data_IF_673444174392
#
_entry.id   IF_673444174392
#
_cell.length_a   1.000
_cell.length_b   1.000
_cell.length_c   1.000
_cell.angle_alpha   90.00
_cell.angle_beta   90.00
_cell.angle_gamma   90.00
#
_symmetry.space_group_name_H-M   'P 1'
#
loop_
_entity.id
_entity.type
_entity.pdbx_description
1 polymer ?
#
# COMPACT_ATOMS: atom_id res chain seq x y z
N UNK A 1 27.17 -31.95 -43.24
CA UNK A 1 26.78 -32.62 -41.53
C UNK A 1 27.15 -31.20 -40.96
N UNK A 2 26.42 -30.61 -40.57
CA UNK A 2 26.71 -29.71 -39.29
C UNK A 2 25.63 -28.49 -38.85
N UNK A 3 24.39 -28.76 -39.65
CA UNK A 3 23.61 -27.86 -39.17
C UNK A 3 22.10 -28.50 -38.11
N UNK A 4 22.00 -29.58 -37.81
CA UNK A 4 21.22 -30.63 -36.45
C UNK A 4 21.86 -29.63 -35.31
N UNK A 5 23.00 -29.58 -35.12
CA UNK A 5 23.69 -29.87 -33.69
C UNK A 5 23.74 -28.52 -33.25
N UNK A 6 23.66 -27.34 -34.18
CA UNK A 6 23.38 -25.95 -33.61
C UNK A 6 21.79 -25.55 -33.59
N UNK A 7 20.82 -26.63 -33.67
CA UNK A 7 19.55 -26.43 -33.23
C UNK A 7 19.12 -26.89 -31.51
N UNK A 8 20.06 -28.18 -31.79
CA UNK A 8 19.81 -29.00 -30.63
C UNK A 8 20.61 -28.14 -29.24
N UNK A 9 21.43 -27.30 -29.73
CA UNK A 9 22.07 -26.57 -28.89
C UNK A 9 21.43 -25.58 -28.48
N UNK A 10 20.64 -24.78 -29.00
CA UNK A 10 19.85 -23.38 -28.94
C UNK A 10 18.48 -24.00 -28.07
N UNK A 11 17.67 -25.16 -28.36
CA UNK A 11 16.55 -25.92 -27.48
C UNK A 11 17.34 -25.90 -26.25
N UNK A 12 18.93 -26.60 -25.68
CA UNK A 12 18.92 -27.13 -24.94
C UNK A 12 19.58 -25.57 -23.92
N UNK A 13 19.86 -24.41 -24.44
CA UNK A 13 20.05 -23.28 -23.86
C UNK A 13 18.63 -22.81 -23.32
N UNK A 14 17.92 -22.80 -24.42
CA UNK A 14 16.45 -22.23 -23.99
C UNK A 14 15.72 -22.68 -22.66
N UNK A 15 16.15 -24.15 -23.07
CA UNK A 15 15.42 -24.98 -21.79
C UNK A 15 16.09 -24.79 -20.28
N UNK A 16 17.59 -24.54 -21.00
CA UNK A 16 17.90 -24.18 -19.40
C UNK A 16 17.74 -22.69 -18.90
N UNK A 17 17.83 -22.39 -19.50
CA UNK A 17 17.16 -20.36 -19.14
C UNK A 17 15.93 -20.46 -18.83
N UNK A 18 14.88 -21.06 -19.04
CA UNK A 18 13.60 -21.54 -18.84
C UNK A 18 13.40 -21.95 -17.33
N UNK A 19 14.49 -23.85 -16.98
CA UNK A 19 14.65 -23.97 -15.72
C UNK A 19 15.20 -22.96 -14.64
N UNK A 20 16.22 -21.95 -15.45
CA UNK A 20 16.95 -21.43 -14.23
C UNK A 20 15.59 -20.22 -14.54
N UNK A 21 14.86 -19.26 -15.47
CA UNK A 21 13.85 -18.71 -14.98
C UNK A 21 12.59 -19.55 -13.76
N UNK A 22 12.44 -20.69 -13.71
CA UNK A 22 11.08 -21.14 -13.03
C UNK A 22 11.99 -21.57 -11.58
N UNK A 23 13.33 -21.74 -11.50
CA UNK A 23 13.86 -21.57 -10.38
C UNK A 23 14.22 -20.52 -9.77
N UNK A 24 14.36 -19.51 -10.79
CA UNK A 24 14.58 -18.01 -9.74
C UNK A 24 13.08 -17.71 -9.25
N UNK A 25 12.44 -17.88 -10.28
CA UNK A 25 10.50 -17.75 -9.83
C UNK A 25 10.45 -18.30 -8.57
N UNK A 26 10.84 -19.53 -8.40
CA UNK A 26 10.05 -20.53 -7.23
C UNK A 26 11.20 -20.17 -6.03
N UNK A 27 12.14 -19.29 -6.23
CA UNK A 27 13.06 -18.99 -4.60
C UNK A 27 12.50 -17.34 -4.91
N UNK A 28 11.39 -16.97 -4.78
CA UNK A 28 10.59 -16.17 -3.90
C UNK A 28 9.92 -16.64 -3.08
N UNK A 29 10.85 -16.45 -2.17
CA UNK A 29 9.96 -16.90 -0.62
C UNK A 29 9.01 -16.73 -0.56
N UNK A 30 7.96 -18.05 -0.77
CA UNK A 30 6.81 -18.27 0.02
C UNK A 30 6.43 -17.75 1.50
N UNK A 31 5.66 -16.21 0.83
CA UNK A 31 5.17 -15.81 2.56
C UNK A 31 4.19 -16.66 2.92
N UNK A 32 4.41 -17.49 4.28
CA UNK A 32 3.83 -18.22 4.56
C UNK A 32 2.98 -17.69 5.71
N UNK A 33 1.40 -17.14 4.86
CA UNK A 33 0.46 -16.35 5.75
C UNK A 33 0.28 -18.10 6.62
N UNK A 34 0.08 -17.37 8.12
CA UNK A 34 -0.07 -18.57 8.87
C UNK A 34 -1.69 -17.72 9.93
N UNK A 35 -2.57 -18.20 9.65
CA UNK A 35 -3.62 -18.20 10.23
C UNK A 35 -3.98 -18.74 11.53
N UNK A 36 -4.39 -17.85 12.30
CA UNK A 36 -4.51 -18.77 13.76
C UNK A 36 -5.99 -18.53 14.60
N UNK A 37 -7.06 -18.07 13.66
CA UNK A 37 -8.18 -18.23 14.21
C UNK A 37 -8.23 -17.23 15.56
N UNK A 38 -8.74 -18.01 16.03
CA UNK A 38 -9.46 -17.70 17.69
C UNK A 38 -8.17 -18.39 18.74
N UNK A 39 -7.23 -19.11 18.18
CA UNK A 39 -6.11 -19.33 19.61
C UNK A 39 -5.25 -18.19 20.47
N UNK A 40 -5.15 -18.54 21.86
CA UNK A 40 -4.96 -17.33 22.72
C UNK A 40 -3.36 -16.83 22.11
N UNK A 41 -3.40 -15.49 22.27
CA UNK A 41 -1.99 -15.03 22.12
C UNK A 41 -1.14 -15.85 23.57
N UNK A 42 0.17 -16.05 23.56
CA UNK A 42 1.24 -15.87 24.63
C UNK A 42 1.40 -15.18 25.15
N UNK A 43 1.00 -15.50 26.40
CA UNK A 43 0.91 -14.14 27.70
C UNK A 43 2.14 -13.24 28.07
N UNK A 44 3.57 -14.41 27.57
CA UNK A 44 4.65 -13.32 28.17
C UNK A 44 4.91 -12.27 27.11
N UNK A 45 4.92 -11.33 27.74
CA UNK A 45 5.65 -10.48 26.84
C UNK A 45 4.62 -9.26 26.41
N UNK A 46 3.41 -9.83 26.38
CA UNK A 46 1.78 -8.48 26.22
C UNK A 46 1.35 -8.04 27.27
N UNK A 47 1.21 -6.43 27.05
CA UNK A 47 0.62 -5.49 27.78
C UNK A 47 -0.95 -5.36 27.30
N UNK A 48 -1.64 -4.91 28.32
CA UNK A 48 -3.22 -4.34 27.65
C UNK A 48 -2.92 -2.80 27.45
N UNK A 49 -3.62 -2.41 26.52
CA UNK A 49 -4.19 -0.84 26.02
C UNK A 49 -5.29 -0.71 26.73
N UNK A 50 -6.03 0.06 26.63
CA UNK A 50 -6.98 0.54 26.86
C UNK A 50 -8.09 1.59 26.32
N UNK A 51 -8.29 1.46 24.88
CA UNK A 51 -8.82 2.48 23.83
C UNK A 51 -10.30 2.91 23.98
N UNK A 52 -10.69 4.17 23.20
CA UNK A 52 -11.86 4.30 22.77
C UNK A 52 -12.73 3.73 21.35
N UNK A 53 -13.35 2.46 20.85
CA UNK A 53 -12.99 2.18 19.94
C UNK A 53 -13.45 3.16 18.72
N UNK A 54 -14.52 4.06 19.30
CA UNK A 54 -15.17 5.05 18.25
C UNK A 54 -14.26 5.98 17.85
N UNK A 55 -13.53 6.63 19.02
CA UNK A 55 -12.14 7.71 18.40
C UNK A 55 -11.30 6.87 17.83
N UNK A 56 -10.73 5.89 17.73
CA UNK A 56 -9.85 5.17 17.67
C UNK A 56 -9.84 4.61 15.91
N UNK A 57 -11.54 3.76 15.87
CA UNK A 57 -11.35 3.90 14.12
C UNK A 57 -11.44 4.33 12.87
N UNK A 58 -11.57 5.70 13.33
CA UNK A 58 -11.37 6.59 11.97
C UNK A 58 -9.40 7.33 12.08
N UNK A 59 -8.56 6.49 12.83
CA UNK A 59 -7.55 6.59 12.50
C UNK A 59 -6.51 5.71 12.15
N UNK A 60 -4.75 5.98 11.57
CA UNK A 60 -4.53 5.03 11.19
C UNK A 60 -4.37 5.07 9.68
N UNK A 61 -3.24 3.93 9.12
CA UNK A 61 -3.32 4.07 7.77
C UNK A 61 -4.12 3.12 7.10
N UNK A 62 -4.89 2.39 7.85
CA UNK A 62 -5.97 0.85 6.83
C UNK A 62 -6.86 1.53 7.04
N UNK A 63 -7.29 3.18 7.04
CA UNK A 63 -8.56 3.59 6.54
C UNK A 63 -9.20 3.27 5.10
N UNK A 64 -10.47 2.80 5.32
CA UNK A 64 -11.27 2.44 3.82
C UNK A 64 -12.00 3.36 3.40
N UNK A 65 -11.35 4.02 2.63
CA UNK A 65 -12.41 5.17 2.02
C UNK A 65 -13.09 5.18 0.77
N UNK A 66 -13.92 5.52 0.50
CA UNK A 66 -14.53 5.04 -1.05
C UNK A 66 -16.11 6.12 -0.75
N UNK A 67 -17.03 5.63 -1.63
CA UNK A 67 -17.67 6.21 -1.88
C UNK A 67 -19.22 5.84 -0.91
N UNK A 68 -19.31 5.08 0.29
CA UNK A 68 -19.91 4.31 1.44
C UNK A 68 -19.09 4.73 2.57
N UNK A 69 -17.86 4.98 2.89
CA UNK A 69 -17.25 5.28 3.96
C UNK A 69 -16.17 6.69 3.61
N UNK A 70 -17.05 7.63 4.11
CA UNK A 70 -16.10 8.42 4.44
C UNK A 70 -14.68 9.05 5.24
N UNK A 71 -14.06 9.97 4.71
CA UNK A 71 -12.64 10.45 5.61
C UNK A 71 -13.01 10.98 7.06
N UNK A 72 -12.70 10.96 7.84
CA UNK A 72 -12.91 11.42 8.67
C UNK A 72 -11.68 12.38 9.55
N UNK A 73 -11.99 13.92 10.46
CA UNK A 73 -10.94 14.80 10.38
C UNK A 73 -9.65 14.18 11.11
N UNK A 74 -10.34 13.17 11.97
CA UNK A 74 -9.43 12.32 12.92
C UNK A 74 -8.50 11.95 11.83
N UNK A 75 -8.98 10.96 10.97
CA UNK A 75 -8.14 10.76 10.12
C UNK A 75 -6.81 10.82 9.30
N UNK A 76 -7.22 12.27 9.21
CA UNK A 76 -6.21 13.11 8.76
C UNK A 76 -4.57 13.15 9.25
N UNK A 77 -3.72 12.81 8.55
CA UNK A 77 -2.15 12.43 9.01
C UNK A 77 -1.79 13.76 9.40
N UNK A 78 -1.30 14.16 10.72
CA UNK A 78 -0.93 15.05 11.37
C UNK A 78 0.36 15.85 10.77
N UNK A 79 1.12 14.86 9.86
CA UNK A 79 2.45 15.37 9.22
C UNK A 79 2.60 15.65 8.11
N UNK A 80 1.22 16.41 7.05
CA UNK A 80 1.33 16.77 5.83
C UNK A 80 2.62 17.92 6.16
N UNK A 81 3.12 18.15 4.92
CA UNK A 81 4.16 18.50 4.79
C UNK A 81 4.40 18.91 3.15
N UNK A 82 4.62 20.62 2.40
CA UNK A 82 4.97 20.68 1.10
C UNK A 82 6.37 20.20 0.93
N UNK A 83 6.28 19.25 0.11
CA UNK A 83 7.30 18.46 -0.48
C UNK A 83 8.00 19.46 -1.03
N UNK A 84 7.82 20.50 -1.64
CA UNK A 84 8.61 21.41 -2.67
C UNK A 84 9.31 22.25 -1.57
N UNK A 85 9.27 22.20 -0.53
CA UNK A 85 9.96 22.86 0.50
C UNK A 85 11.16 22.35 1.40
N UNK A 86 10.50 21.16 1.22
CA UNK A 86 11.83 19.62 1.37
C UNK A 86 12.33 19.11 0.89
N UNK A 87 13.69 19.49 0.31
CA UNK A 87 14.56 18.69 -0.59
C UNK A 87 14.93 17.21 -0.48
N UNK A 88 14.99 17.52 1.22
CA UNK A 88 15.65 16.38 1.74
C UNK A 88 14.27 14.75 1.54
N UNK A 89 12.82 15.35 1.10
CA UNK A 89 12.04 14.25 0.60
C UNK A 89 11.77 14.07 -0.76
N UNK A 90 12.51 14.72 -1.67
CA UNK A 90 12.42 14.64 -2.81
C UNK A 90 13.55 14.34 -3.75
N UNK A 91 14.34 14.26 -3.51
CA UNK A 91 15.55 13.43 -3.93
C UNK A 91 14.86 11.61 -5.01
N UNK A 92 15.22 11.75 -6.12
CA UNK A 92 15.33 10.37 -7.18
C UNK A 92 13.67 10.74 -7.79
N UNK A 93 13.03 12.12 -8.02
CA UNK A 93 11.84 12.25 -8.73
C UNK A 93 11.60 14.16 -8.48
N UNK A 94 10.38 14.14 -9.35
CA UNK A 94 10.53 15.62 -9.20
C UNK A 94 9.04 15.77 -8.64
N UNK A 95 8.62 16.98 -8.93
CA UNK A 95 7.17 17.66 -8.36
C UNK A 95 6.25 18.50 -9.94
N UNK A 96 5.15 18.03 -10.17
CA UNK A 96 4.26 18.71 -11.13
C UNK A 96 4.00 20.04 -10.74
N UNK A 97 3.77 20.48 -9.59
CA UNK A 97 3.92 21.87 -9.12
C UNK A 97 4.34 22.03 -7.62
N UNK A 98 4.54 23.31 -7.24
CA UNK A 98 5.02 23.53 -5.76
C UNK A 98 4.23 23.38 -4.63
N UNK A 99 3.14 23.58 -4.69
CA UNK A 99 1.90 23.25 -3.81
C UNK A 99 1.27 21.40 -3.64
N UNK A 100 2.86 20.51 -3.89
CA UNK A 100 2.02 18.58 -3.37
C UNK A 100 2.40 18.82 -2.44
N UNK A 101 1.51 18.39 -1.48
CA UNK A 101 1.57 18.30 -0.13
C UNK A 101 1.45 16.45 0.17
N UNK A 102 2.22 15.81 1.50
CA UNK A 102 1.70 14.64 1.32
C UNK A 102 2.41 14.41 2.83
N UNK A 103 1.84 13.46 3.34
CA UNK A 103 2.70 13.00 5.04
C UNK A 103 4.33 12.74 4.89
N UNK A 104 4.70 13.76 5.59
CA UNK A 104 5.92 13.40 5.62
C UNK A 104 6.69 11.97 5.96
N UNK A 105 6.19 11.10 6.34
CA UNK A 105 5.94 9.57 7.01
C UNK A 105 5.62 8.93 5.37
N UNK A 106 5.01 8.92 4.53
CA UNK A 106 4.54 8.55 3.05
C UNK A 106 5.41 9.20 2.12
N UNK A 107 5.86 10.20 1.94
CA UNK A 107 7.02 10.58 1.03
C UNK A 107 8.53 10.43 1.58
N UNK A 108 8.80 9.90 2.56
CA UNK A 108 9.63 8.82 3.30
C UNK A 108 9.85 7.51 2.63
N UNK A 109 8.50 6.83 2.56
CA UNK A 109 8.16 5.55 2.19
C UNK A 109 8.48 5.47 0.61
N UNK A 110 8.27 6.52 0.14
CA UNK A 110 7.81 6.72 -1.05
C UNK A 110 9.20 7.13 -1.68
N UNK A 111 10.23 7.95 -1.21
CA UNK A 111 11.84 8.07 -1.44
C UNK A 111 12.15 6.47 -1.25
N UNK A 112 12.05 5.97 -0.43
CA UNK A 112 12.64 5.01 -0.35
C UNK A 112 12.43 3.41 -1.72
N UNK A 113 11.26 3.64 -2.44
CA UNK A 113 11.09 3.01 -3.20
C UNK A 113 11.86 3.32 -4.46
N UNK A 114 11.55 4.76 -4.64
CA UNK A 114 12.09 5.19 -6.10
C UNK A 114 13.72 4.99 -5.64
N UNK A 115 14.39 4.90 -4.63
CA UNK A 115 15.84 4.60 -4.90
C UNK A 115 16.11 3.47 -4.99
N UNK A 116 15.44 2.71 -4.92
CA UNK A 116 15.17 1.00 -5.43
C UNK A 116 15.46 0.75 -6.62
N UNK A 117 14.09 1.65 -6.99
CA UNK A 117 13.72 1.28 -8.44
C UNK A 117 14.59 2.23 -9.67
N UNK A 118 15.76 3.20 -9.11
CA UNK A 118 16.92 3.51 -9.72
C UNK A 118 18.07 3.12 -9.97
N UNK A 119 18.26 1.86 -8.79
CA UNK A 119 18.91 0.70 -8.90
C UNK A 119 18.81 -0.26 -9.99
N UNK A 120 17.61 -0.04 -10.28
CA UNK A 120 17.26 -0.96 -11.65
C UNK A 120 17.32 -0.11 -13.13
N UNK A 121 17.30 1.60 -12.75
CA UNK A 121 17.29 2.21 -14.16
C UNK A 121 16.18 2.79 -14.55
N UNK A 122 14.91 2.46 -13.77
CA UNK A 122 14.18 3.68 -13.34
C UNK A 122 13.96 4.35 -12.53
N UNK A 123 13.84 5.76 -13.13
CA UNK A 123 14.28 7.09 -12.69
C UNK A 123 13.59 8.29 -13.19
N UNK A 124 12.31 8.12 -13.92
CA UNK A 124 11.21 9.26 -14.27
C UNK A 124 10.39 9.75 -13.65
N UNK A 125 10.22 9.18 -12.28
CA UNK A 125 9.16 9.73 -11.18
C UNK A 125 8.75 10.98 -11.70
N UNK A 126 6.99 11.11 -10.90
CA UNK A 126 6.79 12.72 -10.87
C UNK A 126 5.93 12.32 -9.79
N UNK A 127 5.70 13.03 -8.67
CA UNK A 127 4.23 13.30 -8.23
C UNK A 127 3.34 14.36 -9.17
N UNK A 128 2.15 14.14 -8.91
CA UNK A 128 1.42 14.89 -9.90
C UNK A 128 0.15 15.45 -8.91
N UNK A 129 0.09 14.68 -8.10
CA UNK A 129 -0.76 14.86 -6.35
C UNK A 129 -0.90 14.46 -5.41
N UNK A 130 -0.81 14.95 -4.60
CA UNK A 130 -0.54 14.38 -2.88
C UNK A 130 -1.23 14.37 -2.04
N UNK A 131 -1.70 14.82 -1.13
CA UNK A 131 -2.66 15.59 -0.33
C UNK A 131 -3.42 16.43 -0.98
N UNK A 132 -4.68 16.43 -0.53
CA UNK A 132 -5.72 17.88 -1.21
C UNK A 132 -6.42 17.59 -0.14
N UNK A 133 -6.70 19.00 0.50
CA UNK A 133 -8.14 19.06 1.46
C UNK A 133 -9.18 19.36 1.10
N UNK A 134 -10.32 19.48 2.26
CA UNK A 134 -11.48 19.06 1.21
C UNK A 134 -12.12 20.25 0.40
N UNK A 135 -11.50 21.61 0.50
CA UNK A 135 -11.88 22.35 -0.22
C UNK A 135 -11.38 22.46 -1.34
N UNK A 136 -10.05 21.92 -1.55
CA UNK A 136 -9.79 21.79 -3.14
C UNK A 136 -9.91 20.53 -3.98
N UNK A 137 -10.68 19.44 -2.98
CA UNK A 137 -11.15 18.04 -3.40
C UNK A 137 -12.49 18.46 -4.13
N UNK A 138 -13.29 19.89 -3.40
CA UNK A 138 -14.79 20.01 -3.91
C UNK A 138 -14.59 21.20 -4.81
N UNK A 139 -13.43 21.62 -5.31
CA UNK A 139 -13.22 22.72 -6.53
C UNK A 139 -12.99 21.82 -7.49
N UNK A 140 -12.04 20.48 -7.76
CA UNK A 140 -12.31 19.87 -8.49
C UNK A 140 -13.08 18.68 -8.73
N UNK A 141 -14.01 18.58 -7.84
CA UNK A 141 -15.21 17.92 -7.63
C UNK A 141 -15.92 18.68 -8.91
N UNK A 142 -16.21 20.30 -8.86
CA UNK A 142 -16.67 21.24 -9.05
C UNK A 142 -16.57 20.94 -10.55
N UNK A 143 -15.09 21.03 -10.90
CA UNK A 143 -14.24 21.47 -12.05
C UNK A 143 -14.72 20.25 -12.96
N UNK A 144 -14.36 19.26 -12.61
CA UNK A 144 -14.33 17.94 -13.22
C UNK A 144 -15.34 16.95 -13.33
N UNK A 145 -16.57 17.13 -12.45
CA UNK A 145 -17.67 16.26 -12.51
C UNK A 145 -17.41 15.04 -12.02
N UNK A 146 -18.44 14.38 -11.74
CA UNK A 146 -18.44 12.66 -10.83
C UNK A 146 -18.18 11.52 -11.87
N UNK A 147 -17.73 11.60 -12.73
CA UNK A 147 -17.43 10.71 -13.88
C UNK A 147 -15.82 10.88 -13.60
N UNK A 148 -15.36 11.96 -13.09
CA UNK A 148 -13.10 12.31 -12.82
C UNK A 148 -13.39 12.44 -10.96
N UNK A 149 -14.03 12.87 -10.27
CA UNK A 149 -13.89 12.86 -9.21
C UNK A 149 -14.81 13.01 -8.05
N UNK A 150 -14.67 12.58 -7.00
CA UNK A 150 -15.36 11.97 -6.03
C UNK A 150 -15.56 13.31 -4.69
N UNK A 151 -16.58 13.45 -4.36
CA UNK A 151 -17.22 14.73 -3.72
C UNK A 151 -15.95 14.82 -2.36
N UNK A 152 -15.95 16.05 -1.53
CA UNK A 152 -14.68 15.94 -0.49
C UNK A 152 -15.35 15.40 0.87
N UNK A 153 -14.15 14.60 1.31
CA UNK A 153 -14.25 13.55 2.14
C UNK A 153 -14.74 12.40 1.94
N UNK A 154 -14.47 11.90 0.04
CA UNK A 154 -14.83 10.64 -0.17
C UNK A 154 -13.81 9.98 -1.15
N UNK A 155 -12.55 10.92 -1.15
CA UNK A 155 -11.04 10.74 -2.11
C UNK A 155 -9.92 10.29 -0.65
N UNK A 156 -9.32 9.02 -1.14
CA UNK A 156 -8.45 9.21 -0.09
C UNK A 156 -6.77 9.87 -0.18
N UNK A 157 -6.37 10.62 -0.72
CA UNK A 157 -5.96 11.83 -0.89
C UNK A 157 -6.24 12.80 -0.09
N UNK A 158 -7.60 12.87 0.57
CA UNK A 158 -8.06 13.63 1.73
C UNK A 158 -7.08 12.90 3.08
N UNK A 159 -6.86 11.75 3.07
CA UNK A 159 -5.82 11.36 4.34
C UNK A 159 -4.60 12.09 4.04
N UNK A 160 -3.82 12.09 2.84
CA UNK A 160 -2.10 12.34 3.20
C UNK A 160 -1.75 10.99 3.07
N UNK A 161 -2.23 10.04 2.61
CA UNK A 161 -2.13 8.75 2.64
C UNK A 161 -1.91 7.76 0.93
N UNK A 162 -2.27 8.88 0.35
CA UNK A 162 -2.37 8.81 -1.27
C UNK A 162 -1.49 9.78 -2.26
N UNK A 163 -0.87 9.03 -3.12
CA UNK A 163 -0.79 9.73 -3.88
C UNK A 163 -1.02 9.31 -5.69
N UNK A 164 -1.00 10.65 -6.47
CA UNK A 164 -0.81 10.14 -8.01
C UNK A 164 0.67 10.51 -8.62
N UNK A 165 1.17 9.06 -8.71
CA UNK A 165 2.86 9.03 -9.39
C UNK A 165 2.41 9.16 -10.92
N UNK A 166 3.10 9.78 -11.61
CA UNK A 166 3.21 10.04 -13.33
C UNK A 166 4.62 9.41 -13.69
N UNK A 167 4.81 9.37 -14.94
CA UNK A 167 6.06 9.69 -15.61
C UNK A 167 6.69 10.23 -16.20
N UNK A 168 7.71 11.52 -16.32
CA UNK A 168 8.58 12.08 -17.54
C UNK A 168 8.60 11.55 -18.78
N UNK A 169 8.75 10.44 -18.95
CA UNK A 169 8.81 10.48 -20.44
C UNK A 169 7.27 9.91 -21.02
N UNK A 170 6.24 9.16 -20.16
CA UNK A 170 4.68 8.67 -20.97
C UNK A 170 4.00 8.67 -20.08
N UNK A 171 2.98 8.24 -20.61
CA UNK A 171 1.68 7.60 -19.60
C UNK A 171 2.24 7.00 -18.76
N UNK A 172 1.97 6.97 -17.42
CA UNK A 172 2.11 5.56 -16.51
C UNK A 172 1.23 4.33 -16.95
N UNK A 173 0.35 4.29 -17.90
CA UNK A 173 -0.13 2.53 -18.44
C UNK A 173 0.78 2.08 -19.30
N UNK A 174 1.79 2.77 -20.12
CA UNK A 174 3.02 2.58 -21.06
C UNK A 174 4.20 2.78 -20.53
N UNK A 175 4.45 3.52 -19.25
CA UNK A 175 5.85 3.97 -18.59
C UNK A 175 6.35 2.87 -17.58
N UNK A 176 7.60 2.33 -17.74
CA UNK A 176 8.39 1.34 -17.38
C UNK A 176 7.67 1.78 -15.44
N UNK A 177 8.43 2.90 -15.26
CA UNK A 177 8.08 3.62 -13.84
C UNK A 177 6.87 2.85 -13.27
N UNK A 178 5.52 2.77 -14.22
CA UNK A 178 4.34 2.05 -14.16
C UNK A 178 4.18 0.39 -13.81
N UNK A 179 4.86 0.11 -14.89
CA UNK A 179 5.09 -1.54 -14.57
C UNK A 179 6.27 -1.79 -13.30
N UNK A 180 7.09 -1.10 -12.99
CA UNK A 180 7.88 -1.45 -11.91
C UNK A 180 6.94 -0.87 -10.59
N UNK A 181 6.53 -0.51 -10.35
CA UNK A 181 5.57 0.25 -9.34
C UNK A 181 4.76 -0.87 -8.59
N UNK A 182 3.88 -1.52 -10.12
CA UNK A 182 2.73 -2.76 -9.82
C UNK A 182 3.50 -4.03 -9.51
N UNK A 183 4.31 -3.93 -9.76
CA UNK A 183 5.81 -5.43 -9.45
C UNK A 183 6.37 -5.57 -7.91
N UNK A 184 6.47 -4.01 -7.21
CA UNK A 184 7.77 -3.99 -6.48
C UNK A 184 7.22 -2.93 -5.21
N UNK A 185 5.74 -1.85 -5.82
CA UNK A 185 5.39 -0.90 -4.57
C UNK A 185 4.97 -1.43 -3.41
N UNK A 186 4.40 -2.73 -2.87
CA UNK A 186 4.28 -3.69 -2.26
C UNK A 186 5.04 -3.94 -1.00
N UNK A 187 6.46 -3.92 -1.60
CA UNK A 187 7.47 -3.78 -0.74
C UNK A 187 7.96 -2.85 0.27
N UNK A 188 7.43 -1.51 0.27
CA UNK A 188 7.26 -0.08 0.82
C UNK A 188 6.03 0.07 1.15
N UNK A 189 5.48 -0.60 1.39
CA UNK A 189 3.93 -0.33 2.02
C UNK A 189 2.87 0.18 1.09
N UNK A 190 2.79 0.41 0.03
CA UNK A 190 2.16 0.59 -1.44
C UNK A 190 1.38 -0.18 -2.22
N UNK A 191 0.45 0.48 -2.35
CA UNK A 191 -0.73 -0.60 -3.48
C UNK A 191 -0.96 -0.22 -4.46
N UNK A 192 -1.05 -0.67 -5.42
CA UNK A 192 -2.01 0.17 -6.25
C UNK A 192 -3.35 0.14 -6.19
N UNK A 193 -4.12 0.87 -6.38
CA UNK A 193 -5.24 1.28 -5.56
C UNK A 193 -6.58 0.35 -6.21
N UNK A 194 -6.33 1.00 -7.10
CA UNK A 194 -7.40 0.66 -8.50
C UNK A 194 -6.94 -0.02 -9.61
N UNK A 195 -6.81 -1.24 -9.62
CA UNK A 195 -6.43 -1.95 -11.00
C UNK A 195 -7.64 -2.49 -11.73
N UNK A 196 -6.84 -2.69 -13.04
CA UNK A 196 -7.61 -2.88 -14.79
C UNK A 196 -9.15 -3.91 -14.05
N UNK A 197 -9.24 -5.03 -13.18
CA UNK A 197 -10.05 -5.57 -13.58
C UNK A 197 -10.91 -6.27 -11.88
N UNK A 198 -11.35 -5.05 -11.13
CA UNK A 198 -11.24 -4.76 -9.87
C UNK A 198 -12.49 -3.48 -9.54
N UNK A 199 -12.88 -2.62 -10.72
CA UNK A 199 -13.54 -1.36 -10.88
C UNK A 199 -14.83 -2.07 -9.93
N UNK A 200 -15.22 -3.36 -10.41
CA UNK A 200 -16.52 -3.46 -9.54
C UNK A 200 -17.01 -3.79 -8.44
N UNK A 201 -15.52 -4.07 -7.70
CA UNK A 201 -15.21 -4.27 -6.31
C UNK A 201 -14.59 -2.57 -5.60
N UNK A 202 -14.08 -1.94 -6.05
CA UNK A 202 -13.69 -0.54 -5.88
C UNK A 202 -14.45 0.81 -6.29
N UNK A 203 -15.29 0.29 -7.02
CA UNK A 203 -16.12 1.54 -7.69
C UNK A 203 -15.74 2.73 -8.71
N UNK A 204 -14.49 2.65 -8.79
CA UNK A 204 -13.50 3.45 -9.81
C UNK A 204 -12.71 2.21 -10.56
N UNK A 205 -12.63 3.14 -11.82
CA UNK A 205 -12.01 2.33 -12.93
C UNK A 205 -10.57 2.57 -13.06
N UNK A 206 -9.79 1.85 -13.89
CA UNK A 206 -8.09 1.56 -13.36
C UNK A 206 -7.78 2.84 -13.66
N UNK A 207 -6.77 3.38 -12.45
CA UNK A 207 -5.64 4.07 -12.21
C UNK A 207 -4.65 3.66 -11.89
N UNK A 208 -3.52 3.51 -13.49
CA UNK A 208 -2.25 3.31 -12.80
C UNK A 208 -1.04 4.19 -12.16
N UNK A 209 -1.66 5.17 -11.97
CA UNK A 209 -1.14 6.65 -11.13
C UNK A 209 -1.42 6.62 -10.19
N UNK A 210 -2.51 6.27 -9.45
CA UNK A 210 -2.71 6.05 -7.85
C UNK A 210 -2.27 5.08 -7.17
N UNK A 211 -1.60 5.72 -5.99
CA UNK A 211 -1.23 4.52 -5.09
C UNK A 211 -1.71 5.07 -3.67
N UNK A 212 -1.65 4.22 -3.03
CA UNK A 212 -2.49 4.40 -1.56
C UNK A 212 -1.02 3.65 -0.29
N UNK A 213 -0.42 3.97 0.70
CA UNK A 213 0.01 3.55 1.86
C UNK A 213 -0.90 2.92 2.55
N UNK A 214 -0.09 2.08 2.79
CA UNK A 214 -1.17 1.27 3.28
C UNK A 214 -0.21 0.04 4.61
N UNK A 215 1.04 0.08 4.53
CA UNK A 215 2.17 -0.21 5.76
C UNK A 215 2.66 -1.33 5.08
N UNK A 216 3.77 -1.78 5.76
CA UNK A 216 3.96 -2.99 6.10
C UNK A 216 3.28 -3.73 7.09
N UNK A 217 3.20 -5.24 7.55
CA UNK A 217 3.14 -6.24 6.15
C UNK A 217 1.37 -5.82 5.32
N UNK A 218 0.97 -5.16 5.70
CA UNK A 218 0.06 -5.03 5.03
C UNK A 218 -0.30 -4.86 3.21
N UNK A 219 0.65 -4.19 2.67
CA UNK A 219 0.74 -4.04 1.29
C UNK A 219 1.09 -5.38 0.68
N UNK A 220 1.98 -6.07 1.61
CA UNK A 220 2.53 -7.71 1.21
C UNK A 220 1.21 -8.34 0.44
N UNK A 221 0.32 -9.06 2.29
CA UNK A 221 -0.48 -9.82 2.50
C UNK A 221 -1.43 -9.34 1.19
N UNK A 222 -2.03 -8.11 1.13
CA UNK A 222 -2.91 -7.85 -0.58
C UNK A 222 -2.08 -8.18 -1.76
N UNK A 223 -1.04 -7.85 -2.02
CA UNK A 223 -0.36 -8.93 -2.91
C UNK A 223 -0.30 -9.84 -3.08
N UNK A 224 -0.21 -10.31 -2.11
CA UNK A 224 0.27 -12.03 -2.29
C UNK A 224 -1.00 -12.84 -2.68
N UNK A 225 -2.02 -12.23 -2.04
CA UNK A 225 -3.83 -12.59 -2.04
C UNK A 225 -4.62 -11.68 -3.28
N UNK A 226 -3.77 -10.80 -4.24
CA UNK A 226 -4.36 -10.67 -5.45
C UNK A 226 -5.75 -9.28 -4.35
N UNK A 227 -5.62 -8.75 -3.55
CA UNK A 227 -7.14 -7.78 -2.80
C UNK A 227 -6.49 -6.39 -2.68
N UNK A 228 -7.70 -5.77 -3.42
CA UNK A 228 -8.06 -4.58 -2.98
C UNK A 228 -8.37 -4.39 -1.58
N UNK A 229 -8.15 -3.09 -1.43
CA UNK A 229 -8.83 -2.46 -0.19
C UNK A 229 -9.79 -2.36 0.97
N UNK A 230 -10.87 -2.83 -0.21
CA UNK A 230 -12.18 -3.54 0.25
C UNK A 230 -12.44 -4.87 0.91
N UNK A 231 -11.11 -5.98 0.10
CA UNK A 231 -11.39 -7.25 0.04
C UNK A 231 -10.55 -7.89 1.73
N UNK A 232 -9.74 -6.61 1.55
CA UNK A 232 -8.52 -6.79 2.59
C UNK A 232 -9.31 -6.37 3.71
N UNK A 233 -10.55 -5.12 3.89
CA UNK A 233 -10.61 -5.25 5.16
C UNK A 233 -11.61 -5.72 5.61
N UNK A 234 -12.56 -6.75 4.81
CA UNK A 234 -13.10 -8.13 4.90
C UNK A 234 -12.26 -9.41 5.67
N UNK A 235 -11.02 -9.22 4.50
CA UNK A 235 -10.68 -10.96 5.00
C UNK A 235 -9.64 -10.04 6.77
N UNK A 236 -9.06 -9.39 6.32
CA UNK A 236 -8.21 -8.87 8.31
C UNK A 236 -10.09 -9.75 9.37
N UNK A 237 -10.83 -9.14 8.88
CA UNK A 237 -11.88 -9.34 10.06
C UNK A 237 -12.86 -10.46 9.99
N UNK A 238 -12.36 -11.47 9.18
CA UNK A 238 -12.90 -13.16 9.16
C UNK A 238 -11.29 -13.52 9.37
N UNK A 239 -10.15 -13.30 9.20
CA UNK A 239 -9.05 -14.10 9.86
C UNK A 239 -8.67 -14.02 11.05
N UNK A 240 -9.40 -12.48 11.99
CA UNK A 240 -8.82 -12.11 13.29
C UNK A 240 -7.73 -11.59 13.51
N UNK A 241 -6.39 -12.95 13.03
CA UNK A 241 -5.23 -13.30 13.44
C UNK A 241 -4.23 -13.76 12.55
N UNK A 242 -2.99 -12.75 11.92
CA UNK A 242 -2.43 -13.07 10.57
C UNK A 242 -1.22 -13.19 11.35
N UNK A 243 -0.34 -14.00 10.76
CA UNK A 243 1.73 -13.55 10.74
C UNK A 243 1.96 -14.24 9.58
N UNK A 244 2.84 -13.26 9.20
CA UNK A 244 3.77 -13.51 7.84
C UNK A 244 5.38 -13.25 7.98
N UNK A 245 6.14 -13.24 7.56
CA UNK A 245 7.36 -12.61 7.25
C UNK A 245 7.49 -11.69 6.24
N UNK A 246 7.89 -10.74 6.44
CA UNK A 246 8.59 -9.55 4.84
C UNK A 246 10.09 -9.18 5.23
N UNK A 247 10.64 -9.73 3.95
CA UNK A 247 12.25 -9.13 4.17
C UNK A 247 12.90 -9.78 5.67
N UNK A 248 12.80 -10.97 5.87
CA UNK A 248 12.96 -11.75 6.94
C UNK A 248 12.47 -11.12 8.07
N UNK A 249 12.01 -10.15 8.25
CA UNK A 249 11.28 -9.61 9.27
C UNK A 249 9.77 -10.42 9.79
N UNK A 250 9.49 -10.60 10.81
CA UNK A 250 8.02 -11.26 11.55
C UNK A 250 6.69 -9.98 11.70
N UNK A 251 6.29 -10.19 11.29
CA UNK A 251 4.93 -9.35 11.27
C UNK A 251 3.56 -10.46 12.13
N UNK A 252 2.99 -9.63 13.20
CA UNK A 252 1.64 -10.40 13.50
C UNK A 252 0.59 -9.07 13.47
N UNK A 253 -0.52 -9.59 13.06
CA UNK A 253 -1.58 -8.67 13.11
C UNK A 253 -2.64 -9.22 13.02
N UNK A 254 -3.66 -7.90 13.83
CA UNK A 254 -5.10 -9.08 14.83
C UNK A 254 -5.91 -7.65 14.63
N UNK A 255 -6.59 -8.55 14.59
CA UNK A 255 -8.18 -7.45 14.37
C UNK A 255 -9.03 -7.34 15.48
N UNK A 256 -9.43 -6.49 15.90
CA UNK A 256 -10.59 -6.09 17.16
C UNK A 256 -11.83 -5.78 16.53
N UNK A 257 -12.87 -6.25 16.97
CA UNK A 257 -14.27 -6.02 16.78
C UNK A 257 -14.51 -4.31 17.76
N UNK A 258 -15.48 -3.61 17.86
CA UNK A 258 -16.23 -2.46 18.23
C UNK A 258 -16.59 -2.38 19.44
N UNK A 259 -16.62 -3.99 19.76
CA UNK A 259 -17.51 -4.62 21.25
C UNK A 259 -16.15 -4.29 22.12
N UNK A 260 -15.26 -4.12 21.46
CA UNK A 260 -13.79 -4.87 22.42
C UNK A 260 -12.66 -3.19 22.40
N UNK A 261 -12.94 -2.62 24.07
CA UNK A 261 -12.05 -1.61 24.21
C UNK A 261 -11.13 -1.93 24.69
N UNK A 262 -10.42 -2.88 24.77
CA UNK A 262 -8.99 -3.54 25.24
C UNK A 262 -8.26 -4.30 24.12
N UNK A 263 -7.27 -3.40 23.93
CA UNK A 263 -6.08 -4.30 22.88
C UNK A 263 -4.75 -4.75 23.67
N UNK A 264 -4.64 -5.86 22.75
CA UNK A 264 -3.20 -6.38 23.20
C UNK A 264 -1.98 -6.01 22.39
N UNK A 265 -1.02 -5.58 23.21
CA UNK A 265 0.18 -5.38 22.51
C UNK A 265 1.53 -5.80 23.28
N UNK A 266 2.75 -6.12 21.81
CA UNK A 266 4.34 -6.24 23.02
C UNK A 266 4.18 -5.41 24.26
N UNK A 267 4.68 -5.49 25.15
CA UNK A 267 5.57 -4.61 26.67
C UNK A 267 6.45 -4.17 25.62
N UNK A 268 7.86 -4.99 24.68
CA UNK A 268 8.72 -4.11 24.41
C UNK A 268 8.54 -4.61 22.53
N UNK A 269 9.09 -3.74 21.76
CA UNK A 269 9.09 -3.71 20.23
C UNK A 269 8.07 -2.80 19.86
N UNK A 270 7.79 -2.85 18.50
CA UNK A 270 7.36 -1.65 17.82
C UNK A 270 5.49 -2.64 17.18
N UNK A 271 4.92 -1.88 17.37
CA UNK A 271 3.54 -2.23 17.09
C UNK A 271 3.14 -0.75 16.39
N UNK A 272 2.02 -0.72 15.52
CA UNK A 272 1.08 0.06 15.04
C UNK A 272 -0.60 -0.04 15.06
N UNK A 273 -1.26 0.79 15.46
CA UNK A 273 -2.71 0.88 15.57
C UNK A 273 -3.47 1.53 14.70
N UNK A 274 -4.81 0.94 13.97
CA UNK A 274 -5.59 1.02 12.80
C UNK A 274 -6.57 1.36 12.38
N UNK A 275 -7.52 2.03 12.73
CA UNK A 275 -9.04 2.12 12.58
C UNK A 275 -8.86 1.09 11.22
N UNK A 276 -10.16 0.20 10.17
CA UNK A 276 -10.55 0.32 9.67
C UNK A 276 -11.70 1.12 8.76
N UNK A 277 -11.82 2.48 9.42
CA UNK A 277 -12.67 3.10 9.22
C UNK A 277 -14.12 2.86 9.24
N UNK A 278 -14.64 1.80 9.65
CA UNK A 278 -16.16 1.08 9.86
C UNK A 278 -16.02 0.52 11.27
N UNK A 279 -15.88 -0.70 11.40
CA UNK A 279 -15.93 -1.48 12.78
C UNK A 279 -14.82 -2.17 13.24
N UNK A 280 -13.70 -1.58 13.00
CA UNK A 280 -12.50 -2.33 12.96
C UNK A 280 -11.51 -1.66 13.45
N UNK A 281 -10.59 -2.64 14.30
CA UNK A 281 -9.29 -1.97 14.93
C UNK A 281 -8.27 -3.22 14.79
N UNK A 282 -7.38 -2.16 13.76
CA UNK A 282 -6.23 -3.46 13.32
C UNK A 282 -5.13 -3.34 14.42
N UNK A 283 -4.29 -4.46 15.08
CA UNK A 283 -2.88 -3.60 15.58
C UNK A 283 -1.79 -4.78 14.94
N UNK A 284 -0.77 -4.19 14.22
CA UNK A 284 -0.03 -4.66 13.59
C UNK A 284 1.78 -4.41 14.29
N UNK A 285 2.03 -6.05 14.73
CA UNK A 285 3.13 -6.30 15.84
C UNK A 285 4.67 -6.41 14.51
N UNK A 286 5.48 -5.81 14.66
CA UNK A 286 6.76 -6.15 14.46
C UNK A 286 8.03 -6.83 15.15
N UNK A 287 8.46 -7.74 15.02
CA UNK A 287 8.84 -8.88 16.30
C UNK A 287 10.35 -8.57 15.89
#
# INVERSE_FOLDING_TARGET
MKKWGFFIFIVLLLGYAVILTTEYFGQQQENTLKDYGDQGISQQNYKTIKIVPKDQVYQGDLLLVNKDHPVHQEGVKSDIVNLFEDKDLTQGYVLLDHNIELSKHVAQEFQRMVQAADQEGINHFLISSGYRDFERQDELYREKGTDYALPAGYSEHNLGLSLDIGSTQTEMSKADEGEWLQNNAWKYGFILRYPKNKAELTGIQYEPWHFRYVGLPHSAIMQDNNLVMEQYSDFLKEKKRLSTVVEGEEYNVYYYSMSQDILRVPENGQYEISGNNTNGIIVTVKN
#
